data_IF_954921919741
#
_entry.id   IF_954921919741
#
_cell.length_a   1.000
_cell.length_b   1.000
_cell.length_c   1.000
_cell.angle_alpha   90.00
_cell.angle_beta   90.00
_cell.angle_gamma   90.00
#
_symmetry.space_group_name_H-M   'P 1'
#
loop_
_entity.id
_entity.type
_entity.pdbx_description
1 polymer ?
#
# COMPACT_ATOMS: atom_id res chain seq x y z
N UNK A 1 -6.99 -10.79 -3.58
CA UNK A 1 -5.79 -11.10 -4.10
C UNK A 1 -5.04 -11.04 -3.15
N UNK A 2 -3.98 -11.71 -2.82
CA UNK A 2 -2.56 -12.00 -2.41
C UNK A 2 -1.26 -11.77 -3.41
N UNK A 3 -0.71 -11.05 -2.54
CA UNK A 3 0.82 -10.94 -3.39
C UNK A 3 1.68 -11.70 -2.77
N UNK A 4 2.18 -12.63 -3.20
CA UNK A 4 2.90 -13.55 -3.06
C UNK A 4 4.96 -13.14 -3.58
N UNK A 5 5.62 -12.80 -2.73
CA UNK A 5 6.80 -12.10 -2.63
C UNK A 5 7.98 -13.15 -2.44
N UNK A 6 8.31 -13.34 -3.39
CA UNK A 6 10.18 -13.92 -2.94
C UNK A 6 11.25 -12.95 -2.70
N UNK A 7 11.95 -13.14 -1.38
CA UNK A 7 13.00 -12.29 -1.40
C UNK A 7 12.65 -10.81 -2.36
N UNK A 8 11.74 -10.28 -1.30
CA UNK A 8 11.46 -8.98 -2.29
C UNK A 8 11.13 -9.12 -3.91
N UNK A 9 10.60 -10.29 -4.23
CA UNK A 9 10.37 -10.26 -5.69
C UNK A 9 8.64 -10.89 -6.11
N UNK A 10 8.05 -10.49 -6.76
CA UNK A 10 7.03 -10.72 -7.00
C UNK A 10 7.03 -11.76 -7.23
N UNK A 11 6.51 -12.99 -6.69
CA UNK A 11 6.84 -14.39 -7.42
C UNK A 11 5.19 -14.98 -7.80
N UNK A 12 4.02 -14.84 -7.34
CA UNK A 12 3.39 -14.78 -7.95
C UNK A 12 1.53 -14.29 -7.48
N UNK A 13 0.42 -13.86 -8.14
CA UNK A 13 -0.35 -13.38 -7.49
C UNK A 13 -1.67 -14.75 -7.07
N UNK A 14 -1.95 -14.84 -5.40
CA UNK A 14 -3.17 -15.91 -5.05
C UNK A 14 -4.27 -15.24 -4.94
N UNK A 15 -5.18 -16.16 -5.66
CA UNK A 15 -6.55 -15.93 -5.57
C UNK A 15 -6.96 -16.21 -4.28
N UNK A 16 -8.43 -15.86 -3.72
CA UNK A 16 -9.24 -16.26 -2.65
C UNK A 16 -9.27 -17.85 -2.75
N UNK A 17 -8.42 -18.53 -1.63
CA UNK A 17 -8.12 -20.20 -1.89
C UNK A 17 -7.02 -20.49 -0.43
N UNK A 18 -7.02 -21.32 0.29
CA UNK A 18 -5.98 -22.00 1.10
C UNK A 18 -5.12 -22.36 0.70
N UNK A 19 -3.75 -21.49 0.80
CA UNK A 19 -2.63 -22.09 0.23
C UNK A 19 -1.59 -22.85 1.25
N UNK A 20 -1.11 -24.10 1.38
CA UNK A 20 0.19 -24.42 2.22
C UNK A 20 1.83 -23.84 1.71
N UNK A 21 2.23 -23.03 2.00
CA UNK A 21 3.34 -22.51 1.59
C UNK A 21 4.47 -23.12 2.13
N UNK A 22 5.51 -23.47 1.95
CA UNK A 22 7.38 -24.34 2.90
C UNK A 22 7.75 -23.53 2.65
N UNK A 23 8.19 -22.61 3.77
CA UNK A 23 9.15 -21.44 3.78
C UNK A 23 10.10 -22.26 4.79
N UNK A 24 11.18 -22.68 4.01
CA UNK A 24 12.48 -22.97 5.39
C UNK A 24 13.57 -22.05 5.91
N UNK A 25 13.44 -21.15 4.68
CA UNK A 25 14.65 -20.25 5.11
C UNK A 25 13.49 -18.44 5.31
N UNK A 26 12.56 -18.20 6.07
CA UNK A 26 11.61 -17.09 6.01
C UNK A 26 11.63 -16.33 5.08
N UNK A 27 11.87 -16.48 3.75
CA UNK A 27 11.90 -15.66 2.10
C UNK A 27 10.58 -15.44 1.56
N UNK A 28 9.25 -15.40 1.86
CA UNK A 28 8.21 -15.76 1.49
C UNK A 28 7.82 -14.65 2.33
N UNK A 29 6.78 -13.84 1.94
CA UNK A 29 6.23 -13.04 2.18
C UNK A 29 4.61 -12.58 1.44
N UNK A 30 3.56 -12.40 2.41
CA UNK A 30 2.28 -12.47 1.65
C UNK A 30 1.76 -10.54 1.76
N UNK A 31 1.35 -10.55 0.86
CA UNK A 31 0.72 -8.55 0.72
C UNK A 31 -0.64 -8.93 0.43
N UNK A 32 -1.77 -8.64 1.15
CA UNK A 32 -3.08 -8.61 0.91
C UNK A 32 -3.32 -6.71 0.59
N UNK A 33 -3.54 -6.94 -0.13
CA UNK A 33 -4.14 -5.05 -0.75
C UNK A 33 -6.03 -5.02 -0.75
N UNK A 34 -6.35 -4.16 0.36
CA UNK A 34 -7.58 -3.71 0.01
C UNK A 34 -8.45 -3.57 -0.71
N UNK A 35 -9.15 -4.11 -1.66
CA UNK A 35 -9.70 -3.97 -2.85
C UNK A 35 -11.18 -2.61 -2.58
N UNK A 36 -11.27 -2.73 -1.31
CA UNK A 36 -12.45 -1.29 -1.07
C UNK A 36 -11.80 -0.25 -0.79
N UNK A 37 -13.01 0.92 -0.98
CA UNK A 37 -12.55 2.30 -0.76
C UNK A 37 -11.71 2.75 0.52
N UNK A 38 -10.74 3.31 0.48
CA UNK A 38 -10.32 4.13 1.44
C UNK A 38 -10.46 5.40 1.70
N UNK A 39 -10.29 6.10 2.58
CA UNK A 39 -10.47 7.03 2.75
C UNK A 39 -9.39 7.97 3.65
N UNK A 40 -8.34 8.68 2.64
CA UNK A 40 -7.48 9.17 3.48
C UNK A 40 -7.83 10.29 3.99
N UNK A 41 -7.13 10.65 5.30
CA UNK A 41 -6.91 12.10 5.51
C UNK A 41 -6.14 13.00 5.86
N UNK A 42 -5.84 14.13 4.70
CA UNK A 42 -4.71 14.76 5.08
C UNK A 42 -4.90 16.14 5.93
N UNK A 43 -4.51 16.16 6.89
CA UNK A 43 -5.17 17.35 7.94
C UNK A 43 -3.59 18.60 7.97
N UNK A 44 -4.18 19.64 8.40
CA UNK A 44 -3.04 21.04 8.95
C UNK A 44 -1.81 21.54 7.83
N UNK A 45 -2.49 21.11 6.53
CA UNK A 45 -1.31 21.41 5.89
C UNK A 45 -1.40 23.37 5.43
N UNK A 46 -0.18 24.22 6.31
CA UNK A 46 0.14 24.91 5.80
C UNK A 46 1.02 25.22 4.81
N UNK A 47 0.46 25.92 3.83
CA UNK A 47 1.38 26.05 2.46
C UNK A 47 1.78 27.50 1.88
N UNK A 48 2.73 28.11 1.03
CA UNK A 48 2.73 29.34 0.75
C UNK A 48 2.22 29.28 -0.90
N UNK A 49 1.39 30.04 -0.98
CA UNK A 49 0.97 30.29 -2.65
C UNK A 49 2.37 31.20 -3.40
N UNK A 50 1.88 31.09 -4.97
CA UNK A 50 3.01 31.69 -5.52
C UNK A 50 2.70 33.20 -5.17
N UNK A 51 1.75 33.92 -4.78
CA UNK A 51 1.53 35.37 -4.50
C UNK A 51 1.86 35.43 -2.81
N UNK A 52 2.61 35.08 -2.60
CA UNK A 52 3.05 34.28 -0.89
C UNK A 52 2.10 34.54 0.41
N UNK A 53 0.83 34.23 -0.32
CA UNK A 53 0.03 34.02 0.15
C UNK A 53 -0.34 32.93 1.51
N UNK A 54 -0.07 32.96 2.81
CA UNK A 54 -0.35 31.67 3.98
C UNK A 54 -1.42 30.71 3.75
N UNK A 55 -1.68 29.23 3.30
CA UNK A 55 -2.69 29.07 3.51
C UNK A 55 -2.85 27.67 4.21
N UNK A 56 -3.76 27.70 5.31
CA UNK A 56 -3.70 26.48 5.87
C UNK A 56 -5.06 25.47 5.67
N UNK A 57 -4.98 24.58 5.36
CA UNK A 57 -6.37 23.58 4.81
C UNK A 57 -6.35 22.40 5.25
N UNK A 58 -7.39 21.89 5.24
CA UNK A 58 -7.24 19.96 4.99
C UNK A 58 -8.24 19.66 4.33
N UNK A 59 -7.59 18.21 3.57
CA UNK A 59 -8.54 17.62 2.54
C UNK A 59 -8.47 15.65 2.72
N UNK A 60 -9.57 15.43 2.18
CA UNK A 60 -9.92 13.80 1.92
C UNK A 60 -9.76 13.36 0.78
N UNK A 61 -8.68 12.59 0.28
CA UNK A 61 -8.85 11.80 -0.75
C UNK A 61 -9.35 10.42 -0.76
N UNK A 62 -10.59 10.01 -1.25
CA UNK A 62 -11.10 8.86 -1.43
C UNK A 62 -10.33 8.21 -2.80
N UNK A 63 -9.95 6.88 -2.25
CA UNK A 63 -8.73 6.02 -3.31
C UNK A 63 -9.50 4.82 -3.28
N UNK A 64 -8.97 3.86 -3.95
CA UNK A 64 -9.32 2.69 -4.37
C UNK A 64 -8.04 2.14 -5.12
N UNK A 65 -7.58 0.66 -4.59
CA UNK A 65 -6.44 0.11 -5.12
C UNK A 65 -7.08 -1.13 -6.79
N UNK A 66 -7.21 -0.31 -7.69
CA UNK A 66 -7.73 -1.05 -8.78
C UNK A 66 -6.67 -1.99 -9.78
N UNK A 67 -5.69 -1.65 -9.51
CA UNK A 67 -4.55 -2.54 -10.01
C UNK A 67 -3.24 -2.55 -9.30
N UNK A 68 -3.17 -3.79 -8.40
CA UNK A 68 -2.01 -3.92 -7.26
C UNK A 68 -0.97 -4.33 -7.79
N UNK A 69 -0.77 -4.90 -9.04
CA UNK A 69 0.87 -5.00 -9.55
C UNK A 69 1.37 -4.05 -10.21
N UNK A 70 0.54 -2.93 -10.54
CA UNK A 70 0.93 -1.67 -10.92
C UNK A 70 1.45 -1.09 -9.63
N UNK A 71 0.48 -1.21 -8.19
CA UNK A 71 0.86 -0.45 -7.36
C UNK A 71 1.94 -1.00 -6.39
N UNK A 72 2.55 -2.53 -6.33
CA UNK A 72 3.39 -2.78 -5.30
C UNK A 72 4.96 -2.73 -6.56
N UNK A 73 4.75 -2.65 -7.79
CA UNK A 73 6.04 -1.94 -8.92
C UNK A 73 6.59 -1.06 -8.79
N UNK A 74 4.96 -0.10 -8.07
CA UNK A 74 5.79 1.32 -8.21
C UNK A 74 5.89 1.67 -6.50
N UNK A 75 5.69 1.44 -5.52
CA UNK A 75 5.69 1.52 -3.87
C UNK A 75 6.35 0.11 -3.80
N UNK A 76 7.51 0.02 -3.32
CA UNK A 76 8.37 -0.60 -2.48
C UNK A 76 7.73 -0.14 -0.98
N UNK A 77 7.34 -1.69 -0.94
CA UNK A 77 6.99 -1.75 0.64
C UNK A 77 7.62 -2.13 1.71
N UNK A 78 9.04 -0.98 2.18
CA UNK A 78 9.87 -1.18 3.01
C UNK A 78 8.94 -0.23 4.02
N UNK A 79 7.87 -0.43 4.62
CA UNK A 79 7.06 0.43 5.50
C UNK A 79 6.22 -0.66 6.37
N UNK A 80 7.29 -0.89 7.63
CA UNK A 80 6.69 -1.84 8.81
C UNK A 80 5.27 -1.42 9.05
N UNK A 81 4.09 -2.31 9.17
CA UNK A 81 3.13 -2.73 9.44
C UNK A 81 3.39 -3.45 10.77
N UNK A 82 4.12 -3.01 11.85
CA UNK A 82 4.31 -3.51 12.93
C UNK A 82 3.22 -3.77 13.86
N UNK A 83 2.76 -4.77 14.94
CA UNK A 83 1.23 -5.20 15.32
C UNK A 83 0.70 -3.78 16.63
N UNK A 84 0.06 -3.26 16.45
CA UNK A 84 -0.95 -2.47 17.81
C UNK A 84 -0.69 -3.31 18.97
#
# INVERSE_FOLDING_TARGET
>A
MGYLFRRNQLARTLGPDIYKLFDFFSELEVIVLPTTPRLLTVSNQEVLTQDNIALRFSYFVEYKITDGDKFLARFNSYGTFGPI
#
